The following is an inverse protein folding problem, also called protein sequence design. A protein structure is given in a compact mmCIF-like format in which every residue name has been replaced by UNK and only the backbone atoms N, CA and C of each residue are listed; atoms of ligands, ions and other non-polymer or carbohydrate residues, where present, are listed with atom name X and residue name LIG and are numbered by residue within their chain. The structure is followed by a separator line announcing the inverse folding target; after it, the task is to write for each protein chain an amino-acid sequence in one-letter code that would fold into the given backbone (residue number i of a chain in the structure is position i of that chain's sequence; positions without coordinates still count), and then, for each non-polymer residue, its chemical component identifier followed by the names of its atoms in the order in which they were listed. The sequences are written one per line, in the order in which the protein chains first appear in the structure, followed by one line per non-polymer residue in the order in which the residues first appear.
data_IF_513790588661
#
_entry.id   IF_513790588661
#
_cell.length_a   1.000
_cell.length_b   1.000
_cell.length_c   1.000
_cell.angle_alpha   90.00
_cell.angle_beta   90.00
_cell.angle_gamma   90.00
#
_symmetry.space_group_name_H-M   'P 1'
#
loop_
_entity.id
_entity.type
_entity.pdbx_description
1 polymer ?
#
# COMPACT_ATOMS: atom_id res chain seq x y z
N UNK A 1 -36.51 -40.27 -29.44
CA UNK A 1 -36.01 -38.46 -29.78
C UNK A 1 -34.50 -37.95 -29.77
N UNK A 2 -33.93 -38.23 -30.66
CA UNK A 2 -32.70 -37.45 -31.13
C UNK A 2 -32.27 -36.37 -31.25
N UNK A 3 -31.40 -36.30 -30.77
CA UNK A 3 -31.18 -34.64 -30.25
C UNK A 3 -30.07 -34.15 -31.09
N UNK A 4 -30.43 -33.31 -31.95
CA UNK A 4 -29.36 -32.75 -33.27
C UNK A 4 -28.47 -31.80 -32.58
N UNK A 5 -27.24 -32.27 -32.59
CA UNK A 5 -26.28 -30.97 -31.88
C UNK A 5 -26.19 -30.49 -33.20
N UNK A 6 -26.40 -29.09 -32.63
CA UNK A 6 -26.39 -27.86 -33.70
C UNK A 6 -24.86 -27.16 -33.66
N UNK A 7 -24.36 -27.30 -34.48
CA UNK A 7 -23.07 -27.26 -34.85
C UNK A 7 -23.04 -25.70 -35.11
N UNK A 8 -22.43 -25.19 -34.21
CA UNK A 8 -22.30 -23.26 -34.19
C UNK A 8 -21.32 -22.70 -34.56
N UNK A 9 -20.77 -22.73 -36.09
CA UNK A 9 -19.70 -22.38 -36.52
C UNK A 9 -18.93 -20.55 -36.10
N UNK A 10 -20.15 -20.35 -35.15
CA UNK A 10 -19.65 -18.89 -34.42
C UNK A 10 -19.27 -19.07 -33.18
N UNK A 11 -18.74 -20.36 -32.71
CA UNK A 11 -18.83 -21.29 -30.84
C UNK A 11 -17.35 -20.02 -31.11
N UNK A 12 -17.02 -19.07 -29.98
CA UNK A 12 -15.91 -18.72 -29.70
C UNK A 12 -14.47 -19.81 -29.36
N UNK A 13 -13.78 -19.92 -29.68
CA UNK A 13 -12.71 -20.89 -28.92
C UNK A 13 -12.95 -20.69 -27.29
N UNK A 14 -13.36 -21.49 -26.41
CA UNK A 14 -13.47 -21.84 -25.33
C UNK A 14 -11.61 -20.73 -24.41
N UNK A 15 -11.40 -19.58 -24.98
CA UNK A 15 -10.01 -19.16 -24.14
C UNK A 15 -10.26 -19.56 -22.51
N UNK A 16 -10.01 -20.70 -21.98
CA UNK A 16 -9.37 -21.22 -21.20
C UNK A 16 -8.75 -20.12 -20.04
N UNK A 17 -9.59 -19.03 -19.17
CA UNK A 17 -8.85 -18.04 -18.89
C UNK A 17 -8.19 -18.93 -17.72
N UNK A 18 -6.47 -18.87 -18.57
CA UNK A 18 -5.62 -19.15 -18.19
C UNK A 18 -5.75 -18.51 -16.79
N UNK A 19 -6.20 -18.55 -15.46
CA UNK A 19 -5.55 -18.02 -14.12
C UNK A 19 -4.21 -18.68 -14.23
N UNK A 20 -3.36 -17.90 -14.84
CA UNK A 20 -1.93 -18.31 -14.17
C UNK A 20 -1.77 -18.30 -12.72
N UNK A 21 -2.17 -19.70 -12.28
CA UNK A 21 -1.35 -20.41 -11.35
C UNK A 21 -0.48 -20.56 -10.84
N UNK A 22 -0.59 -19.64 -10.52
CA UNK A 22 1.46 -18.99 -10.23
C UNK A 22 1.54 -20.06 -9.02
N UNK A 23 2.80 -20.50 -9.09
CA UNK A 23 3.30 -20.72 -7.99
C UNK A 23 2.91 -20.90 -6.79
N UNK A 24 2.27 -21.16 -5.91
CA UNK A 24 2.13 -21.16 -3.88
C UNK A 24 3.61 -20.58 -3.51
N UNK A 25 3.36 -19.35 -2.60
CA UNK A 25 4.09 -19.15 -1.87
C UNK A 25 5.36 -19.57 -1.04
N UNK A 26 6.29 -19.89 -1.06
CA UNK A 26 6.84 -20.73 0.12
C UNK A 26 6.68 -20.29 1.65
N UNK A 27 5.99 -20.62 2.39
CA UNK A 27 5.93 -19.41 3.73
C UNK A 27 4.82 -19.42 4.51
N UNK A 28 4.82 -20.00 5.39
CA UNK A 28 3.67 -19.99 6.67
C UNK A 28 4.00 -18.71 8.13
N UNK A 29 4.20 -17.36 6.59
CA UNK A 29 4.45 -16.41 7.63
C UNK A 29 3.54 -15.03 7.12
N UNK A 30 2.98 -15.24 5.88
CA UNK A 30 1.85 -14.68 5.16
C UNK A 30 1.01 -15.15 4.65
N UNK A 31 -0.38 -14.45 5.31
CA UNK A 31 -1.67 -14.88 5.09
C UNK A 31 -2.67 -13.63 4.60
N UNK A 32 -3.50 -14.89 3.17
CA UNK A 32 -4.40 -13.27 2.77
C UNK A 32 -5.68 -13.88 4.17
N UNK A 33 -6.64 -12.47 4.75
CA UNK A 33 -7.47 -12.53 5.39
C UNK A 33 -8.16 -11.18 4.60
N UNK A 34 -8.89 -11.84 3.64
CA UNK A 34 -9.75 -10.88 3.14
C UNK A 34 -8.83 -9.97 1.93
N UNK A 35 -9.28 -8.76 1.83
CA UNK A 35 -8.23 -7.76 1.34
C UNK A 35 -7.07 -7.45 2.02
N UNK A 36 -7.31 -7.53 3.45
CA UNK A 36 -5.87 -7.09 4.25
C UNK A 36 -4.83 -8.55 3.88
N UNK A 37 -3.59 -8.07 4.25
CA UNK A 37 -2.38 -8.85 4.16
C UNK A 37 -1.93 -9.32 5.95
N UNK A 38 -2.12 -10.60 6.76
CA UNK A 38 -1.32 -10.64 7.64
C UNK A 38 -0.17 -11.01 7.82
N UNK A 39 1.01 -10.35 8.33
CA UNK A 39 2.19 -11.27 8.12
C UNK A 39 2.68 -11.41 9.62
N UNK A 40 3.67 -12.24 9.76
CA UNK A 40 4.51 -11.98 11.06
C UNK A 40 5.71 -11.03 10.92
N UNK A 41 5.76 -10.34 12.09
CA UNK A 41 6.76 -8.80 12.02
C UNK A 41 7.93 -9.37 11.43
N UNK A 42 8.75 -8.52 10.97
CA UNK A 42 10.30 -8.28 10.28
C UNK A 42 10.89 -9.71 9.58
N UNK A 43 9.34 -10.30 8.92
CA UNK A 43 9.54 -11.01 8.06
C UNK A 43 9.91 -10.84 6.72
N UNK A 44 10.60 -11.40 5.34
CA UNK A 44 10.87 -10.71 3.84
C UNK A 44 9.24 -11.58 3.24
N UNK A 45 9.22 -10.61 2.56
CA UNK A 45 8.06 -10.69 1.72
C UNK A 45 8.72 -11.68 0.27
N UNK A 46 8.01 -12.43 -0.10
CA UNK A 46 8.36 -12.68 -1.66
C UNK A 46 8.83 -11.97 -2.58
N UNK A 47 9.75 -12.85 -3.31
CA UNK A 47 10.44 -11.88 -4.74
C UNK A 47 9.09 -11.47 -5.84
N UNK A 48 8.07 -10.87 -5.56
CA UNK A 48 7.25 -10.14 -6.49
C UNK A 48 6.81 -9.17 -5.73
N UNK A 49 6.25 -8.11 -6.94
CA UNK A 49 5.44 -6.80 -6.30
C UNK A 49 4.53 -6.71 -5.46
N UNK A 50 4.56 -6.13 -4.26
CA UNK A 50 3.78 -6.11 -3.80
C UNK A 50 2.40 -5.53 -3.91
N UNK A 51 2.59 -4.17 -5.29
CA UNK A 51 0.80 -4.14 -6.11
C UNK A 51 0.55 -4.37 -7.23
N UNK A 52 1.29 -5.16 -8.29
CA UNK A 52 0.92 -5.79 -8.93
C UNK A 52 0.67 -6.99 -9.17
N UNK A 53 1.62 -7.65 -7.81
CA UNK A 53 2.33 -9.34 -8.22
C UNK A 53 3.26 -9.79 -9.10
N UNK A 54 3.68 -8.88 -10.30
CA UNK A 54 4.62 -9.72 -11.49
C UNK A 54 5.93 -10.60 -10.54
N UNK A 55 6.35 -11.19 -10.91
CA UNK A 55 7.83 -11.50 -10.37
C UNK A 55 8.82 -10.55 -10.75
N UNK A 56 9.90 -10.04 -9.97
CA UNK A 56 10.62 -9.56 -8.92
C UNK A 56 12.19 -10.35 -9.13
N UNK A 57 13.33 -10.24 -9.53
CA UNK A 57 14.59 -10.50 -9.06
C UNK A 57 14.79 -10.18 -7.84
N UNK A 58 15.81 -10.57 -6.69
CA UNK A 58 15.97 -10.42 -5.25
C UNK A 58 16.48 -9.16 -5.37
N UNK A 59 17.29 -9.06 -6.28
CA UNK A 59 18.13 -7.26 -6.18
C UNK A 59 17.02 -6.07 -6.22
N UNK A 60 15.65 -6.51 -6.29
CA UNK A 60 14.62 -5.58 -6.54
C UNK A 60 14.07 -5.02 -5.14
N UNK A 61 14.43 -6.19 -3.99
CA UNK A 61 13.64 -6.33 -2.73
C UNK A 61 14.08 -5.01 -2.03
N UNK A 62 13.64 -4.76 -1.37
CA UNK A 62 14.10 -3.38 -0.03
C UNK A 62 13.30 -3.53 0.88
N UNK A 63 14.61 -3.35 1.99
CA UNK A 63 14.15 -3.45 3.65
C UNK A 63 13.28 -1.84 3.18
N UNK A 64 11.97 -2.24 4.31
CA UNK A 64 11.28 -1.43 3.97
C UNK A 64 10.78 -1.09 5.88
N UNK A 65 10.80 -0.13 6.74
CA UNK A 65 10.12 0.06 8.09
C UNK A 65 8.79 0.93 8.25
N UNK A 66 8.03 0.13 8.83
CA UNK A 66 5.89 0.76 9.01
C UNK A 66 6.48 0.81 10.36
N UNK A 67 5.57 2.09 10.46
CA UNK A 67 5.24 2.54 11.94
C UNK A 67 3.72 2.32 12.18
N UNK A 68 3.39 2.19 13.02
CA UNK A 68 1.81 2.20 13.79
C UNK A 68 1.55 2.28 14.95
N UNK A 69 0.61 3.36 15.28
CA UNK A 69 0.77 3.48 16.38
C UNK A 69 -1.51 3.33 16.49
N UNK A 70 -2.01 3.05 17.92
CA UNK A 70 -3.29 2.43 18.09
C UNK A 70 -4.00 4.15 17.97
N UNK A 71 -5.34 3.94 17.18
CA UNK A 71 -6.11 5.53 17.11
C UNK A 71 -6.49 5.95 18.13
N UNK A 72 -6.44 5.38 19.18
CA UNK A 72 -7.03 5.75 20.55
C UNK A 72 -5.78 7.02 21.21
N UNK A 73 -5.14 7.16 20.36
CA UNK A 73 -3.81 8.27 21.07
C UNK A 73 -4.12 9.13 19.85
N UNK A 74 -5.08 9.63 19.31
CA UNK A 74 -5.68 10.69 18.35
C UNK A 74 -6.34 11.38 19.51
N UNK A 75 -7.10 10.90 20.54
CA UNK A 75 -7.73 11.71 21.63
C UNK A 75 -6.78 12.87 22.21
N UNK A 76 -5.84 12.38 22.71
CA UNK A 76 -4.53 13.74 23.25
C UNK A 76 -4.28 14.63 22.19
N UNK A 77 -4.96 14.74 21.39
CA UNK A 77 -4.65 16.18 20.30
C UNK A 77 -5.48 17.26 20.94
N UNK A 78 -6.71 16.54 21.10
CA UNK A 78 -7.50 17.76 21.73
C UNK A 78 -6.74 18.21 23.04
N UNK A 79 -6.10 17.69 23.87
CA UNK A 79 -5.65 18.38 25.04
C UNK A 79 -4.31 19.06 24.64
N UNK A 80 -3.09 18.58 23.51
CA UNK A 80 -2.53 19.28 23.57
C UNK A 80 -1.95 18.73 21.85
N UNK A 81 -1.32 19.05 21.06
CA UNK A 81 -0.96 18.50 20.07
C UNK A 81 1.04 17.95 20.48
N UNK A 82 1.25 18.33 21.19
CA UNK A 82 2.66 18.29 21.58
C UNK A 82 2.62 16.79 22.56
N UNK A 83 1.83 16.60 23.61
CA UNK A 83 1.43 15.41 24.30
C UNK A 83 1.42 14.81 23.38
N UNK A 84 0.64 14.72 22.43
CA UNK A 84 0.08 13.79 21.31
C UNK A 84 1.72 13.11 20.76
N UNK A 85 2.39 14.43 20.19
CA UNK A 85 3.78 13.66 19.44
C UNK A 85 4.52 12.83 20.25
N UNK A 86 4.84 13.42 21.49
CA UNK A 86 5.71 12.75 22.35
C UNK A 86 4.83 11.10 22.51
N UNK A 87 3.76 11.42 23.04
CA UNK A 87 3.21 10.23 22.95
C UNK A 87 2.82 9.25 21.88
N UNK A 88 2.79 9.15 20.60
CA UNK A 88 2.56 8.46 19.58
C UNK A 88 3.97 8.13 19.28
N UNK A 89 5.61 9.31 19.44
CA UNK A 89 6.63 8.44 19.55
C UNK A 89 6.94 7.68 20.58
N UNK A 90 6.05 7.45 21.67
CA UNK A 90 6.53 6.59 22.17
C UNK A 90 5.94 5.14 21.91
N UNK A 91 4.63 5.28 21.71
CA UNK A 91 3.90 4.43 21.74
C UNK A 91 3.62 3.30 20.47
N UNK A 92 4.28 3.98 19.52
CA UNK A 92 4.56 3.54 18.04
C UNK A 92 5.03 2.35 17.80
N UNK A 93 4.29 1.41 17.12
CA UNK A 93 5.08 -0.38 17.06
C UNK A 93 6.08 -0.23 16.00
N UNK A 94 7.34 -0.46 15.39
CA UNK A 94 7.54 -0.63 14.55
C UNK A 94 7.62 -1.86 13.76
N UNK A 95 7.76 -2.23 12.35
CA UNK A 95 8.05 -3.48 11.94
C UNK A 95 8.63 -3.41 10.48
N UNK A 96 9.55 -4.11 10.20
CA UNK A 96 10.93 -4.14 9.32
C UNK A 96 10.73 -5.19 8.26
N UNK A 97 10.09 -4.86 7.08
CA UNK A 97 9.67 -5.56 6.43
C UNK A 97 11.00 -5.83 4.72
N UNK A 98 11.23 -6.58 4.26
CA UNK A 98 12.09 -6.75 2.61
C UNK A 98 11.04 -7.18 1.74
N UNK A 99 10.29 -6.24 1.06
CA UNK A 99 9.34 -6.31 0.19
C UNK A 99 10.13 -6.00 -1.37
N UNK A 100 9.39 -6.53 -2.15
CA UNK A 100 9.59 -5.48 -3.95
C UNK A 100 8.47 -5.50 -4.46
N UNK A 101 9.21 -3.82 -5.24
CA UNK A 101 8.18 -2.96 -6.13
C UNK A 101 8.86 -3.02 -7.83
N UNK A 102 8.28 -3.30 -8.72
CA UNK A 102 8.43 -2.99 -9.99
C UNK A 102 8.47 -1.67 -10.11
N UNK A 103 9.56 -1.61 -11.19
CA UNK A 103 10.29 -0.46 -11.37
C UNK A 103 9.22 0.56 -12.00
N UNK A 104 7.83 -0.03 -12.55
CA UNK A 104 6.85 1.06 -12.73
C UNK A 104 5.74 1.37 -11.75
N UNK A 105 5.62 0.62 -10.45
CA UNK A 105 4.86 1.31 -9.03
C UNK A 105 6.50 2.21 -8.71
N UNK A 106 7.67 2.10 -8.52
CA UNK A 106 8.28 2.56 -8.00
C UNK A 106 8.76 4.28 -9.20
N UNK A 107 8.87 3.82 -9.87
CA UNK A 107 8.48 5.25 -11.05
C UNK A 107 7.52 6.56 -10.39
N UNK A 108 6.03 5.50 -10.68
CA UNK A 108 4.76 5.98 -10.33
C UNK A 108 4.55 6.60 -8.63
N UNK A 109 5.56 5.67 -7.68
CA UNK A 109 5.81 6.49 -6.65
C UNK A 109 6.50 7.78 -6.55
N UNK A 110 7.90 7.44 -7.08
CA UNK A 110 8.74 8.98 -6.82
C UNK A 110 7.81 9.76 -7.61
N UNK A 111 7.45 9.73 -8.80
CA UNK A 111 6.78 10.68 -9.30
C UNK A 111 5.56 11.64 -8.00
N UNK A 112 5.36 10.92 -7.27
CA UNK A 112 4.38 11.71 -6.34
C UNK A 112 5.27 12.13 -5.23
N UNK A 113 6.70 11.42 -4.88
CA UNK A 113 7.02 11.85 -3.87
C UNK A 113 8.18 13.34 -4.48
N UNK A 114 8.31 13.37 -5.98
CA UNK A 114 8.78 14.53 -6.72
C UNK A 114 7.90 15.69 -6.77
N UNK A 115 6.73 15.35 -7.05
CA UNK A 115 5.18 16.43 -7.03
C UNK A 115 5.37 17.15 -5.34
N UNK A 116 5.44 15.92 -4.56
CA UNK A 116 5.41 16.41 -2.87
C UNK A 116 6.65 17.37 -2.74
N UNK A 117 7.89 17.71 -3.33
CA UNK A 117 9.22 18.22 -2.74
C UNK A 117 8.73 19.73 -4.09
N UNK A 118 8.07 19.36 -5.17
CA UNK A 118 7.73 20.64 -6.20
C UNK A 118 6.76 21.59 -5.46
N UNK A 119 6.28 20.99 -4.91
CA UNK A 119 4.92 21.55 -4.24
C UNK A 119 5.28 22.79 -2.92
N UNK A 120 6.59 22.21 -2.35
CA UNK A 120 7.60 23.23 -1.22
C UNK A 120 7.93 24.61 -1.64
N UNK A 121 8.19 24.72 -3.48
CA UNK A 121 9.03 25.77 -3.93
C UNK A 121 7.34 26.55 -4.55
N UNK A 122 6.66 25.49 -5.71
CA UNK A 122 5.33 25.97 -6.04
C UNK A 122 4.25 27.03 -5.22
N UNK A 123 3.85 26.08 -4.37
CA UNK A 123 3.21 26.96 -3.26
C UNK A 123 3.39 28.35 -2.64
N UNK A 124 4.81 28.31 -2.09
CA UNK A 124 5.32 30.35 -1.78
C UNK A 124 5.27 31.00 -3.00
N UNK A 125 6.37 30.32 -4.08
CA UNK A 125 6.30 30.83 -5.56
C UNK A 125 4.98 32.21 -6.26
N UNK A 126 4.09 30.98 -5.85
CA UNK A 126 2.22 31.25 -6.59
C UNK A 126 1.86 32.34 -5.59
N UNK A 127 1.90 32.28 -4.63
CA UNK A 127 1.02 33.18 -3.14
C UNK A 127 2.27 34.34 -3.74
N UNK A 128 3.43 34.27 -3.48
CA UNK A 128 4.06 35.31 -3.66
C UNK A 128 4.12 36.26 -5.16
N UNK A 129 3.90 35.70 -6.50
CA UNK A 129 3.77 36.41 -7.44
C UNK A 129 2.66 37.13 -7.66
N UNK A 130 1.85 36.29 -7.19
CA UNK A 130 0.26 37.32 -6.85
C UNK A 130 -0.23 38.30 -5.94
N UNK A 131 0.59 38.28 -4.74
CA UNK A 131 1.38 39.45 -4.35
C UNK A 131 -0.11 40.03 -3.58
N UNK A 132 -1.13 39.37 -3.41
CA UNK A 132 -2.44 40.22 -2.65
C UNK A 132 -2.74 39.06 -1.71
N UNK A 133 -3.86 38.85 -0.46
CA UNK A 133 -4.20 38.28 0.22
C UNK A 133 -5.17 36.52 -0.20
N UNK A 134 -5.64 36.83 -1.47
CA UNK A 134 -5.84 35.78 -2.22
C UNK A 134 -4.99 34.76 -3.04
N UNK A 135 -4.05 35.51 -3.20
CA UNK A 135 -2.49 34.39 -4.27
C UNK A 135 -1.99 33.90 -3.03
N UNK A 136 -1.93 34.42 -1.28
CA UNK A 136 -1.83 33.60 0.07
C UNK A 136 -2.21 32.43 -0.37
N UNK A 137 -3.54 32.08 0.13
CA UNK A 137 -4.44 31.24 -0.06
C UNK A 137 -4.67 30.53 -1.25
N UNK A 138 -4.07 31.06 -2.28
CA UNK A 138 -4.25 30.36 -3.44
C UNK A 138 -2.98 29.41 -3.62
N UNK A 139 -1.76 29.78 -3.10
CA UNK A 139 -0.53 29.38 -2.83
C UNK A 139 -0.60 28.12 -1.29
N UNK A 140 -1.53 28.47 -0.67
CA UNK A 140 -1.62 27.52 0.45
C UNK A 140 -2.67 26.53 0.22
N UNK A 141 -3.59 26.54 -0.46
CA UNK A 141 -4.53 25.73 -0.75
C UNK A 141 -3.89 24.61 -1.88
N UNK A 142 -2.86 25.35 -2.87
CA UNK A 142 -2.68 24.12 -3.85
C UNK A 142 -1.35 23.27 -2.85
N UNK A 143 -0.29 24.58 -2.49
CA UNK A 143 0.46 23.22 -1.46
C UNK A 143 0.11 22.13 -0.90
N UNK A 144 -0.86 22.47 0.43
CA UNK A 144 -1.82 21.32 1.18
C UNK A 144 -2.40 20.04 -0.16
N UNK A 145 -2.89 20.77 -1.03
CA UNK A 145 -3.20 19.45 -2.15
C UNK A 145 -2.53 18.89 -2.74
N UNK A 146 -1.18 19.48 -3.11
CA UNK A 146 -0.13 18.60 -3.50
C UNK A 146 0.95 17.42 -2.16
N UNK A 147 0.67 18.11 -1.28
CA UNK A 147 1.17 17.84 -0.20
C UNK A 147 0.03 16.64 0.27
N UNK A 148 -0.92 16.70 0.07
CA UNK A 148 -2.22 15.74 0.55
C UNK A 148 -2.03 14.60 -0.67
N UNK A 149 -2.02 14.54 -1.66
CA UNK A 149 -2.22 13.93 -3.30
C UNK A 149 -0.53 12.86 -3.37
N UNK A 150 0.58 13.81 -2.68
CA UNK A 150 1.61 13.08 -2.72
C UNK A 150 1.77 12.16 -1.48
N UNK A 151 1.66 12.51 0.17
CA UNK A 151 1.52 11.63 1.10
C UNK A 151 0.92 9.82 0.92
N UNK A 152 -0.43 10.56 -0.17
CA UNK A 152 -0.94 9.18 -0.11
C UNK A 152 -0.84 8.41 -1.59
N UNK A 153 -0.25 8.97 -2.13
CA UNK A 153 0.25 8.00 -3.77
C UNK A 153 1.73 8.06 -3.11
N UNK A 154 2.33 8.26 -2.79
CA UNK A 154 3.91 7.35 -1.95
C UNK A 154 3.78 6.05 -1.05
N UNK A 155 2.62 6.23 -0.66
CA UNK A 155 2.38 4.45 0.17
C UNK A 155 2.58 3.53 -0.50
N UNK A 156 3.29 2.97 0.24
CA UNK A 156 3.50 1.44 -0.22
C UNK A 156 2.62 0.75 0.20
N UNK A 157 2.35 0.41 1.48
CA UNK A 157 1.12 -0.52 2.47
C UNK A 157 0.66 0.51 3.12
N UNK A 158 -0.55 0.40 3.78
CA UNK A 158 -1.24 0.61 5.04
C UNK A 158 -1.15 -0.03 6.34
N UNK A 159 -0.48 0.30 7.04
CA UNK A 159 -0.63 -0.66 8.00
C UNK A 159 -1.48 -0.64 8.87
N UNK A 160 -2.65 -1.53 9.10
CA UNK A 160 -3.98 -1.17 9.62
C UNK A 160 -4.04 -1.58 11.39
N UNK A 161 -3.34 -2.29 11.46
CA UNK A 161 -2.98 -2.65 13.24
C UNK A 161 -1.88 -3.42 13.55
N UNK A 162 -0.80 -3.41 14.45
CA UNK A 162 0.47 -4.16 14.28
C UNK A 162 0.36 -4.89 16.26
N UNK A 163 0.51 -6.17 16.44
CA UNK A 163 0.41 -6.47 17.09
C UNK A 163 2.18 -7.09 17.81
N UNK A 164 2.54 -7.97 19.01
CA UNK A 164 3.56 -7.71 19.51
C UNK A 164 4.29 -8.85 18.51
N UNK A 165 3.15 -9.73 17.84
CA UNK A 165 3.90 -10.56 16.91
C UNK A 165 3.28 -11.03 15.30
N UNK A 166 2.59 -10.18 15.25
CA UNK A 166 1.69 -9.83 13.36
C UNK A 166 1.43 -8.38 13.27
N UNK A 167 1.60 -8.33 12.28
CA UNK A 167 1.52 -6.97 11.44
C UNK A 167 0.00 -7.10 10.28
N UNK A 168 -1.11 -6.19 10.46
CA UNK A 168 -1.75 -6.07 9.46
C UNK A 168 -1.51 -5.25 8.36
N UNK A 169 -1.61 -5.43 7.04
CA UNK A 169 -1.33 -4.70 5.97
C UNK A 169 -2.33 -3.90 5.03
N UNK A 170 -2.96 -3.25 4.25
CA UNK A 170 -4.21 -2.71 3.39
C UNK A 170 -3.06 -2.58 2.35
N UNK A 171 -3.40 -2.59 0.87
CA UNK A 171 -3.12 -1.76 -0.28
C UNK A 171 -2.26 -2.96 -1.25
N UNK A 172 -2.29 -4.00 -0.41
CA UNK A 172 -1.79 -4.93 -1.24
C UNK A 172 -2.08 -5.39 -2.67
N UNK A 173 -1.57 -5.82 -3.87
CA UNK A 173 -2.92 -6.42 -4.90
C UNK A 173 -3.23 -7.40 -5.07
N UNK A 174 -4.48 -7.51 -5.21
CA UNK A 174 -5.46 -8.74 -5.43
C UNK A 174 -4.78 -10.00 -5.80
N UNK A 175 -3.89 -9.89 -6.78
CA UNK A 175 -2.85 -11.07 -7.78
C UNK A 175 -2.18 -11.58 -6.86
N UNK A 176 -1.20 -11.13 -5.90
CA UNK A 176 -0.47 -11.24 -5.13
C UNK A 176 -1.28 -11.65 -3.67
N UNK A 177 -2.11 -11.32 -3.25
CA UNK A 177 -2.77 -11.92 -1.80
C UNK A 177 -3.34 -13.27 -2.32
N UNK A 178 -3.68 -13.46 -3.42
CA UNK A 178 -4.41 -14.61 -3.64
C UNK A 178 -3.16 -15.90 -4.26
N UNK A 179 -1.72 -15.38 -3.87
CA UNK A 179 -0.94 -16.64 -3.67
C UNK A 179 -0.81 -16.75 -2.43
N UNK A 180 -1.05 -16.29 -1.70
CA UNK A 180 -0.81 -16.43 0.12
C UNK A 180 -1.89 -17.89 0.29
N UNK A 181 -1.60 -18.42 1.62
CA UNK A 181 -2.20 -19.41 2.00
C UNK A 181 -3.73 -18.48 2.37
N UNK A 182 -5.02 -18.80 2.56
CA UNK A 182 -6.06 -18.24 3.62
C UNK A 182 -5.20 -18.10 5.02
N UNK A 183 -5.67 -17.54 5.53
CA UNK A 183 -5.87 -17.26 7.34
C UNK A 183 -6.23 -18.06 7.64
N UNK A 184 -5.49 -19.42 8.69
CA UNK A 184 -5.96 -20.26 9.57
C UNK A 184 -6.65 -19.44 10.64
N UNK A 185 -7.94 -20.67 11.34
CA UNK A 185 -8.76 -20.30 11.83
C UNK A 185 -7.94 -19.94 13.03
N UNK A 186 -7.39 -20.56 13.85
CA UNK A 186 -6.89 -20.30 14.79
C UNK A 186 -5.78 -18.72 15.28
N UNK A 187 -5.70 -18.25 13.79
CA UNK A 187 -5.12 -16.58 13.97
C UNK A 187 -6.32 -15.94 13.76
N UNK A 188 -7.48 -15.94 13.57
CA UNK A 188 -8.57 -14.79 13.08
C UNK A 188 -9.23 -14.82 14.52
N UNK A 189 -8.60 -13.58 15.33
CA UNK A 189 -8.41 -12.94 16.35
C UNK A 189 -8.63 -11.46 16.20
#
# INVERSE_FOLDING_TARGET
MNQQDSFNPYQAPDAAIQTTTMPPLPGETLWRDGDDLLCLRDTPFPAHCVKCGVALRNDELKKRTFYWHAPGWYVLILVSVVIYAIAAMIARKRSIHVLGMCAEHRRRRNRFVLLTAAAFVAGPLLGFAVGNEAGIWLGLGLFLAMLVAGLLGARILVPRRMDERYARYKGVAPAFLARLPALPAALRR
#
